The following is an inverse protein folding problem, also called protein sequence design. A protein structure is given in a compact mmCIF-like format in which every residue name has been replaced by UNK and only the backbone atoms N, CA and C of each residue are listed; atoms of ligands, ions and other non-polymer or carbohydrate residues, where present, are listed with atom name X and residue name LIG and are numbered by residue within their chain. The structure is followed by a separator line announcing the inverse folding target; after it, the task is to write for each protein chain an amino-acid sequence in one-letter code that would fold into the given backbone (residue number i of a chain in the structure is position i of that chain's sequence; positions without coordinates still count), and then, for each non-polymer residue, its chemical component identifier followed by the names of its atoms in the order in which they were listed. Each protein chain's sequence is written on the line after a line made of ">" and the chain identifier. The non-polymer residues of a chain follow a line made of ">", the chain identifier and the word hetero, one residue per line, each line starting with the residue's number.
data_IF_032462153788
#
_entry.id   IF_032462153788
#
_cell.length_a   1.000
_cell.length_b   1.000
_cell.length_c   1.000
_cell.angle_alpha   90.00
_cell.angle_beta   90.00
_cell.angle_gamma   90.00
#
_symmetry.space_group_name_H-M   'P 1'
#
loop_
_entity.id
_entity.type
_entity.pdbx_description
1 polymer ?
#
# COMPACT_ATOMS: atom_id res chain seq x y z
N UNK A 1 15.82 -25.57 19.86
CA UNK A 1 14.55 -24.74 20.54
C UNK A 1 14.66 -23.69 20.19
N UNK A 2 13.58 -23.28 19.22
CA UNK A 2 13.17 -21.69 18.75
C UNK A 2 12.76 -20.75 19.60
N UNK A 3 13.65 -19.62 19.65
CA UNK A 3 13.66 -18.60 20.67
C UNK A 3 12.45 -17.72 20.40
N UNK A 4 11.51 -18.01 20.77
CA UNK A 4 9.67 -17.47 20.60
C UNK A 4 10.03 -15.85 20.63
N UNK A 5 10.82 -14.77 21.24
CA UNK A 5 11.10 -14.18 22.00
C UNK A 5 12.26 -13.38 20.09
N UNK A 6 12.64 -13.92 19.75
CA UNK A 6 13.39 -13.79 18.24
C UNK A 6 12.84 -13.51 17.02
N UNK A 7 11.13 -15.04 17.16
CA UNK A 7 10.57 -14.71 15.98
C UNK A 7 9.94 -13.48 15.90
N UNK A 8 9.23 -12.89 16.88
CA UNK A 8 8.03 -12.05 17.09
C UNK A 8 8.80 -10.93 16.95
N UNK A 9 10.47 -10.44 16.59
CA UNK A 9 10.93 -9.46 16.44
C UNK A 9 11.09 -9.37 14.75
N UNK A 10 11.72 -10.59 14.34
CA UNK A 10 11.78 -10.24 12.77
C UNK A 10 10.59 -10.61 12.42
N UNK A 11 9.38 -11.15 13.11
CA UNK A 11 7.79 -11.10 12.51
C UNK A 11 7.43 -8.83 12.32
N UNK A 12 7.77 -8.60 13.33
CA UNK A 12 7.15 -7.06 13.93
C UNK A 12 8.17 -6.25 12.89
N UNK A 13 9.82 -6.52 12.51
CA UNK A 13 10.66 -6.14 11.33
C UNK A 13 9.84 -6.14 10.20
N UNK A 14 9.60 -7.38 9.65
CA UNK A 14 8.79 -7.50 8.19
C UNK A 14 7.64 -6.50 7.92
N UNK A 15 6.52 -6.56 9.23
CA UNK A 15 5.51 -6.39 8.99
C UNK A 15 5.99 -4.49 9.04
N UNK A 16 6.51 -3.90 9.48
CA UNK A 16 6.72 -2.68 10.01
C UNK A 16 7.91 -2.47 8.31
N UNK A 17 8.31 -2.57 7.77
CA UNK A 17 9.02 -2.81 6.61
C UNK A 17 7.97 -2.60 5.34
N UNK A 18 6.71 -3.59 5.18
CA UNK A 18 5.84 -3.67 4.95
C UNK A 18 5.18 -2.37 4.76
N UNK A 19 4.84 -2.12 6.33
CA UNK A 19 3.89 -0.56 6.68
C UNK A 19 4.26 0.28 5.95
N UNK A 20 5.91 0.67 5.82
CA UNK A 20 6.53 1.85 5.35
C UNK A 20 6.48 1.97 3.75
N UNK A 21 6.98 0.60 3.49
CA UNK A 21 6.77 0.55 1.92
C UNK A 21 5.40 0.68 0.95
N UNK A 22 4.69 0.31 2.02
CA UNK A 22 3.31 0.50 1.83
C UNK A 22 2.80 1.80 1.68
N UNK A 23 3.06 2.70 2.68
CA UNK A 23 2.66 3.98 2.40
C UNK A 23 3.63 4.82 1.88
N UNK A 24 4.92 4.67 1.36
CA UNK A 24 5.89 5.42 0.38
C UNK A 24 4.96 5.05 -0.87
N UNK A 25 4.69 3.77 -1.02
CA UNK A 25 4.23 3.24 -2.80
C UNK A 25 2.86 4.40 -2.60
N UNK A 26 1.78 4.27 -1.95
CA UNK A 26 0.67 4.88 -2.21
C UNK A 26 0.79 5.89 -2.45
N UNK A 27 1.55 6.97 -1.14
CA UNK A 27 1.89 8.21 -1.46
C UNK A 27 2.36 8.49 -2.99
N UNK A 28 3.44 7.82 -3.51
CA UNK A 28 3.77 8.53 -4.58
C UNK A 28 2.62 8.03 -5.89
N UNK A 29 1.91 6.64 -6.08
CA UNK A 29 0.55 6.47 -6.37
C UNK A 29 -0.14 7.49 -6.60
N UNK A 30 -0.77 8.04 -5.25
CA UNK A 30 -1.57 9.04 -4.85
C UNK A 30 -1.07 10.41 -5.93
N UNK A 31 0.35 11.04 -5.48
CA UNK A 31 0.87 12.00 -6.11
C UNK A 31 1.01 11.85 -7.69
N UNK A 32 0.64 10.94 -8.22
CA UNK A 32 0.71 10.54 -9.64
C UNK A 32 -0.57 10.62 -10.34
N UNK A 33 -1.62 10.01 -9.40
CA UNK A 33 -3.36 10.06 -9.91
C UNK A 33 -3.59 11.52 -9.47
N UNK A 34 -3.16 12.48 -8.76
CA UNK A 34 -3.99 13.41 -8.17
C UNK A 34 -3.14 14.07 -8.97
N UNK A 35 -2.10 15.06 -9.89
CA UNK A 35 -1.84 15.50 -11.56
C UNK A 35 -2.32 15.04 -12.20
N UNK A 36 -2.71 13.86 -12.52
CA UNK A 36 -3.54 14.16 -13.48
C UNK A 36 -5.02 14.27 -13.39
N UNK A 37 -5.53 14.02 -12.28
CA UNK A 37 -7.00 15.09 -11.83
C UNK A 37 -6.81 16.39 -12.08
N UNK A 38 -5.67 16.95 -11.49
CA UNK A 38 -5.73 18.71 -11.94
C UNK A 38 -5.88 19.29 -12.89
N UNK A 39 -5.10 18.11 -13.72
CA UNK A 39 -4.68 18.48 -15.46
C UNK A 39 -6.78 18.68 -15.91
N UNK A 40 -6.69 17.84 -16.02
CA UNK A 40 -8.46 17.08 -16.43
C UNK A 40 -9.33 18.38 -15.92
N UNK A 41 -9.37 18.56 -14.61
CA UNK A 41 -9.94 19.33 -14.69
C UNK A 41 -9.64 21.12 -14.50
N UNK A 42 -8.22 21.36 -14.87
CA UNK A 42 -8.39 22.64 -15.33
C UNK A 42 -8.34 22.98 -16.81
N UNK A 43 -8.19 21.88 -17.57
CA UNK A 43 -8.83 21.68 -18.60
C UNK A 43 -10.48 22.11 -18.90
N UNK A 44 -11.25 21.22 -18.18
CA UNK A 44 -12.47 21.84 -17.66
C UNK A 44 -13.25 22.44 -17.74
N UNK A 45 -12.28 23.32 -16.63
CA UNK A 45 -12.30 24.69 -16.29
C UNK A 45 -12.06 26.05 -17.07
N UNK A 46 -11.39 25.95 -18.01
CA UNK A 46 -10.84 26.54 -19.22
C UNK A 46 -12.15 26.19 -20.47
N UNK A 47 -12.45 24.80 -20.65
CA UNK A 47 -13.39 24.91 -21.71
C UNK A 47 -15.02 24.90 -21.09
N UNK A 48 -15.54 25.59 -19.87
CA UNK A 48 -16.59 25.84 -19.12
C UNK A 48 -17.31 27.09 -18.42
N UNK A 49 -15.97 27.46 -17.94
CA UNK A 49 -15.67 28.77 -16.76
C UNK A 49 -15.94 28.44 -15.40
N UNK A 50 -16.05 26.95 -15.06
CA UNK A 50 -16.25 26.29 -13.86
C UNK A 50 -15.28 26.92 -12.64
N UNK A 51 -15.97 27.36 -11.64
CA UNK A 51 -15.74 27.93 -10.49
C UNK A 51 -15.08 27.14 -9.45
N UNK A 52 -13.50 27.04 -8.87
CA UNK A 52 -12.28 26.61 -8.12
C UNK A 52 -13.26 26.09 -7.13
N UNK A 53 -14.33 26.10 -6.57
CA UNK A 53 -15.04 25.42 -4.94
C UNK A 53 -15.85 24.28 -5.56
N UNK A 54 -16.35 23.81 -6.68
CA UNK A 54 -17.00 23.11 -7.14
C UNK A 54 -15.81 21.90 -7.10
N UNK A 55 -14.53 22.28 -7.42
CA UNK A 55 -13.75 20.98 -8.33
C UNK A 55 -12.91 20.79 -7.02
N UNK A 56 -12.85 21.28 -5.71
CA UNK A 56 -12.22 20.41 -4.55
C UNK A 56 -13.67 19.74 -3.22
N UNK A 57 -14.73 20.11 -3.72
CA UNK A 57 -15.84 19.10 -3.31
C UNK A 57 -15.67 17.89 -4.49
N UNK A 58 -15.87 18.13 -5.95
CA UNK A 58 -15.29 16.80 -6.25
C UNK A 58 -13.93 16.03 -6.01
N UNK A 59 -13.32 16.95 -6.11
CA UNK A 59 -12.13 16.13 -5.57
C UNK A 59 -11.96 14.67 -4.47
N UNK A 60 -12.49 15.83 -3.22
CA UNK A 60 -13.12 14.96 -2.07
C UNK A 60 -13.96 13.69 -1.99
N UNK A 61 -14.69 14.05 -2.89
CA UNK A 61 -15.72 12.57 -3.64
C UNK A 61 -14.96 11.65 -4.25
N UNK A 62 -14.28 11.64 -5.12
CA UNK A 62 -12.96 10.71 -6.17
C UNK A 62 -12.08 10.48 -5.74
N UNK A 63 -11.25 11.15 -4.35
CA UNK A 63 -10.14 10.59 -3.78
C UNK A 63 -10.67 9.05 -2.91
N UNK A 64 -11.37 8.86 -2.54
CA UNK A 64 -11.69 7.56 -1.77
C UNK A 64 -11.97 6.42 -2.65
N UNK A 65 -12.13 6.64 -4.29
CA UNK A 65 -12.17 5.39 -4.91
C UNK A 65 -10.90 5.60 -5.18
N UNK A 66 -10.45 6.31 -5.70
CA UNK A 66 -8.74 6.61 -6.57
C UNK A 66 -8.35 5.51 -5.26
N UNK A 67 -7.98 6.01 -4.52
CA UNK A 67 -7.17 4.95 -3.03
C UNK A 67 -7.68 3.46 -2.67
N UNK A 68 -8.81 2.89 -3.03
CA UNK A 68 -10.09 1.33 -3.32
C UNK A 68 -9.10 1.15 -4.00
N UNK A 69 -8.71 2.05 -6.00
CA UNK A 69 -8.37 1.28 -7.10
C UNK A 69 -6.53 1.08 -6.71
N UNK A 70 -5.77 1.65 -6.17
CA UNK A 70 -4.51 2.01 -6.22
C UNK A 70 -4.11 0.90 -4.87
N UNK A 71 -4.84 0.92 -3.53
CA UNK A 71 -4.05 0.03 -2.61
C UNK A 71 -3.82 -1.43 -3.13
N UNK A 72 -4.38 -2.58 -3.91
CA UNK A 72 -4.22 -3.77 -4.36
C UNK A 72 -2.98 -3.24 -5.06
N UNK A 73 -2.91 -2.51 -6.11
CA UNK A 73 -1.78 -2.89 -6.79
C UNK A 73 0.09 -2.08 -5.43
N UNK A 74 -0.77 -0.78 -4.92
CA UNK A 74 0.74 -0.54 -4.03
C UNK A 74 1.14 -2.04 -3.05
N UNK A 75 -0.56 -2.61 -2.80
CA UNK A 75 0.47 -3.75 -2.18
C UNK A 75 1.08 -4.91 -2.51
N UNK A 76 1.02 -4.75 -4.33
CA UNK A 76 1.91 -5.69 -4.53
C UNK A 76 3.26 -4.97 -5.02
N UNK A 77 2.83 -3.90 -5.22
CA UNK A 77 4.60 -3.15 -5.28
C UNK A 77 5.54 -3.52 -4.10
N UNK A 78 4.66 -3.07 -2.96
CA UNK A 78 5.16 -3.15 -1.64
C UNK A 78 5.97 -4.06 -1.05
N UNK A 79 4.52 -5.67 -1.39
CA UNK A 79 5.45 -6.63 -1.11
C UNK A 79 6.64 -7.11 -2.06
N UNK A 80 6.91 -6.90 -3.63
CA UNK A 80 7.65 -7.52 -4.01
C UNK A 80 8.94 -6.58 -3.56
N UNK A 81 9.38 -5.20 -3.46
CA UNK A 81 10.13 -4.33 -3.06
C UNK A 81 10.26 -4.23 -1.91
N UNK A 82 9.35 -4.94 -0.88
CA UNK A 82 10.26 -5.50 0.70
C UNK A 82 11.29 -6.80 0.55
N UNK A 83 10.65 -7.69 -0.44
CA UNK A 83 11.15 -9.03 -1.12
C UNK A 83 12.73 -9.05 -1.83
N UNK A 84 12.78 -8.05 -2.67
CA UNK A 84 13.38 -7.33 -3.44
C UNK A 84 14.87 -6.94 -2.21
N UNK A 85 14.52 -6.14 -1.11
CA UNK A 85 15.16 -5.76 -0.09
C UNK A 85 15.77 -6.66 0.31
N UNK A 86 14.62 -7.46 0.91
CA UNK A 86 14.87 -8.03 2.00
C UNK A 86 16.49 -9.69 1.34
N UNK A 87 16.17 -9.66 -0.09
CA UNK A 87 17.43 -10.59 -1.07
C UNK A 87 18.50 -9.87 -1.36
N UNK A 88 18.65 -8.48 -1.21
CA UNK A 88 20.23 -7.34 -1.42
C UNK A 88 20.52 -7.17 -0.50
N UNK A 89 20.35 -7.99 0.70
CA UNK A 89 20.86 -6.91 2.09
C UNK A 89 21.19 -8.38 2.92
N UNK A 90 20.85 -9.77 1.90
CA UNK A 90 20.93 -11.10 2.52
C UNK A 90 20.33 -11.48 3.53
N UNK A 91 19.10 -10.75 4.36
CA UNK A 91 18.46 -10.85 5.24
C UNK A 91 17.56 -12.45 4.93
N UNK A 92 17.28 -12.47 3.23
CA UNK A 92 16.62 -13.80 3.08
C UNK A 92 17.44 -15.08 3.71
N UNK A 93 19.01 -14.97 3.47
CA UNK A 93 20.10 -15.96 3.67
C UNK A 93 20.24 -16.08 4.55
N UNK A 94 19.98 -15.20 5.96
CA UNK A 94 20.31 -15.04 7.06
C UNK A 94 19.26 -15.89 7.56
N UNK A 95 18.24 -16.11 7.46
CA UNK A 95 17.24 -16.02 7.84
C UNK A 95 16.97 -17.88 7.50
N UNK A 96 17.07 -18.32 6.38
CA UNK A 96 17.76 -19.68 6.04
C UNK A 96 19.20 -20.28 6.66
N UNK A 97 20.16 -19.90 6.81
CA UNK A 97 20.93 -19.91 7.64
C UNK A 97 21.03 -20.69 9.10
N UNK A 98 19.73 -19.76 10.00
CA UNK A 98 19.82 -19.84 11.35
C UNK A 98 18.55 -20.96 11.32
N UNK A 99 18.23 -21.98 10.31
CA UNK A 99 17.64 -22.77 9.91
C UNK A 99 15.57 -22.91 10.07
N UNK A 100 15.63 -21.55 10.17
CA UNK A 100 13.92 -20.88 9.69
C UNK A 100 13.77 -21.34 8.40
N UNK A 101 12.48 -22.01 8.20
CA UNK A 101 11.74 -22.48 7.18
C UNK A 101 11.60 -21.67 6.18
N UNK A 102 11.82 -21.50 4.99
CA UNK A 102 11.83 -19.80 4.30
C UNK A 102 9.88 -19.36 4.13
N UNK A 103 9.42 -21.05 4.73
CA UNK A 103 7.74 -20.95 4.26
C UNK A 103 7.34 -20.23 5.56
N UNK A 104 8.31 -20.04 6.59
CA UNK A 104 7.73 -19.09 7.58
C UNK A 104 7.94 -17.95 7.42
N UNK A 105 8.71 -17.38 6.68
CA UNK A 105 8.47 -16.13 6.02
C UNK A 105 7.53 -15.14 5.56
N UNK A 106 7.02 -16.13 5.21
CA UNK A 106 5.73 -15.92 4.43
C UNK A 106 4.19 -15.87 5.08
N UNK A 107 4.59 -16.18 6.26
CA UNK A 107 2.94 -15.47 7.19
C UNK A 107 3.08 -14.25 7.62
N UNK A 108 4.15 -13.52 7.78
CA UNK A 108 4.06 -12.17 7.76
C UNK A 108 3.46 -11.13 6.89
N UNK A 109 3.67 -11.76 6.06
CA UNK A 109 3.06 -11.36 4.38
C UNK A 109 1.51 -11.48 4.26
N UNK A 110 1.39 -12.46 4.81
CA UNK A 110 -0.07 -13.18 4.36
C UNK A 110 -1.20 -12.48 5.74
N UNK A 111 -0.44 -12.65 6.71
CA UNK A 111 -1.12 -11.33 7.76
C UNK A 111 -1.38 -10.19 7.40
N UNK A 112 -0.38 -9.24 7.30
CA UNK A 112 -0.44 -8.06 6.67
C UNK A 112 -1.29 -8.24 4.80
N UNK A 113 -1.41 -8.73 3.86
CA UNK A 113 -1.80 -8.81 2.86
C UNK A 113 -3.65 -9.30 3.21
N UNK A 114 -4.18 -9.75 4.25
CA UNK A 114 -5.55 -10.20 4.83
C UNK A 114 -5.65 -9.13 5.48
N UNK A 115 -5.25 -8.26 6.24
CA UNK A 115 -5.31 -6.97 7.02
C UNK A 115 -5.86 -6.07 5.98
N UNK A 116 -5.07 -5.84 4.88
CA UNK A 116 -5.11 -5.02 3.96
C UNK A 116 -6.02 -5.32 3.34
N UNK A 117 -6.38 -6.44 2.80
CA UNK A 117 -7.90 -6.62 1.84
C UNK A 117 -9.21 -6.48 3.10
N UNK A 118 -8.96 -6.75 4.53
CA UNK A 118 -10.06 -6.32 4.95
C UNK A 118 -10.15 -4.56 4.96
N UNK A 119 -9.29 -4.09 5.05
CA UNK A 119 -9.38 -2.50 5.16
C UNK A 119 -9.76 -2.12 3.55
N UNK A 120 -9.50 -2.51 2.36
CA UNK A 120 -9.83 -2.16 1.05
C UNK A 120 -11.40 -2.46 1.01
N UNK A 121 -11.60 -3.62 1.38
CA UNK A 121 -12.96 -4.53 1.48
C UNK A 121 -14.22 -3.57 2.07
N UNK A 122 -13.63 -3.18 3.56
CA UNK A 122 -14.43 -2.01 4.11
C UNK A 122 -14.14 -0.31 3.37
N UNK A 123 -13.35 -0.17 3.09
CA UNK A 123 -13.59 0.92 2.31
C UNK A 123 -13.99 0.94 1.11
N UNK A 124 -14.27 0.02 0.08
CA UNK A 124 -15.14 -0.31 -0.94
C UNK A 124 -16.79 -0.72 -0.54
N UNK A 125 -17.40 -1.19 0.45
CA UNK A 125 -18.15 -1.68 0.87
C UNK A 125 -18.66 -0.28 1.25
N UNK A 126 -18.44 1.28 1.94
CA UNK A 126 -18.95 1.96 2.45
C UNK A 126 -18.35 3.40 2.22
N UNK A 127 -17.41 3.74 1.54
CA UNK A 127 -17.37 4.26 0.60
C UNK A 127 -17.18 4.72 -0.66
N UNK A 128 -17.34 3.45 -1.54
CA UNK A 128 -17.58 3.33 -3.03
C UNK A 128 -19.39 3.61 -3.51
N UNK A 129 -19.96 3.46 -2.31
CA UNK A 129 -21.24 3.27 -2.83
C UNK A 129 -22.32 4.43 -3.34
N UNK A 130 -21.26 5.73 -2.35
CA UNK A 130 -21.84 7.15 -2.86
C UNK A 130 -21.94 7.46 -4.17
#
# INVERSE_FOLDING_TARGET
>A
MYNLRAMASIDKYIIKKLFISLVIVCIAMLSLAWLTQVLRMLDEAIIRGASIPVFLSLTISVMPNILAQILPLALFISTVFVLNNMGKDNESIIILSSGISNFRTLKPFLIFATITSILLLILSLYLAPA
#
